data_IF_345437161365
#
_entry.id   IF_345437161365
#
_cell.length_a   1.000
_cell.length_b   1.000
_cell.length_c   1.000
_cell.angle_alpha   90.00
_cell.angle_beta   90.00
_cell.angle_gamma   90.00
#
_symmetry.space_group_name_H-M   'P 1'
#
loop_
_entity.id
_entity.type
_entity.pdbx_description
1 polymer ?
#
# COMPACT_ATOMS: atom_id res chain seq x y z
N UNK A 1 24.99 29.83 -30.29
CA UNK A 1 23.59 30.04 -29.48
C UNK A 1 23.63 28.63 -28.50
N UNK A 2 23.68 28.81 -27.11
CA UNK A 2 23.95 27.96 -26.26
C UNK A 2 22.44 27.94 -25.55
N UNK A 3 21.82 26.78 -25.94
CA UNK A 3 20.36 25.95 -25.02
C UNK A 3 20.55 25.99 -24.12
N UNK A 4 19.69 26.74 -23.29
CA UNK A 4 19.75 27.29 -21.94
C UNK A 4 18.51 25.95 -21.21
N UNK A 5 18.87 24.71 -20.93
CA UNK A 5 18.53 23.33 -20.28
C UNK A 5 16.99 24.19 -19.82
N UNK A 6 16.03 23.53 -19.91
CA UNK A 6 14.51 23.63 -19.74
C UNK A 6 14.45 23.00 -18.30
N UNK A 7 14.88 23.87 -17.41
CA UNK A 7 15.20 23.62 -15.71
C UNK A 7 14.23 24.45 -15.28
N UNK A 8 13.19 24.13 -14.17
CA UNK A 8 12.19 24.96 -13.58
C UNK A 8 13.13 25.56 -12.88
N UNK A 9 12.90 26.96 -12.26
CA UNK A 9 14.00 27.72 -11.85
C UNK A 9 14.11 27.35 -10.24
N UNK A 10 13.65 26.90 -9.60
CA UNK A 10 13.44 26.73 -8.25
C UNK A 10 13.50 24.87 -8.24
N UNK A 11 14.33 24.60 -8.53
CA UNK A 11 14.72 23.00 -7.82
C UNK A 11 15.96 22.81 -7.36
N UNK A 12 15.56 22.73 -6.16
CA UNK A 12 17.23 22.59 -5.48
C UNK A 12 17.18 21.11 -4.83
N UNK A 13 18.06 20.20 -5.66
CA UNK A 13 18.47 18.89 -4.73
C UNK A 13 19.69 19.32 -3.62
N UNK A 14 18.67 18.53 -2.67
CA UNK A 14 19.71 18.44 -1.17
C UNK A 14 19.94 17.09 -1.50
N UNK A 15 20.89 16.42 -0.88
CA UNK A 15 21.26 14.65 -0.98
C UNK A 15 21.00 15.31 0.86
N UNK A 16 20.36 14.30 1.37
CA UNK A 16 19.99 13.68 2.54
C UNK A 16 20.20 12.47 2.70
N UNK A 17 20.09 11.47 3.80
CA UNK A 17 19.85 10.03 4.52
C UNK A 17 19.84 10.56 6.09
N UNK A 18 19.52 9.20 5.99
CA UNK A 18 18.56 8.53 7.21
C UNK A 18 19.33 7.91 8.56
N UNK A 19 19.72 8.57 9.21
CA UNK A 19 20.43 8.45 10.84
C UNK A 19 19.93 7.43 11.63
N UNK A 20 19.88 6.28 11.91
CA UNK A 20 19.20 5.56 13.03
C UNK A 20 19.82 5.53 14.39
N UNK A 21 19.89 6.33 15.60
CA UNK A 21 20.48 6.37 16.50
C UNK A 21 19.86 5.38 17.81
N UNK A 22 20.54 4.14 18.17
CA UNK A 22 19.89 3.27 19.03
C UNK A 22 18.58 2.94 18.55
N UNK A 23 18.13 2.64 17.96
CA UNK A 23 17.43 1.98 17.24
C UNK A 23 15.87 2.79 17.51
N UNK A 24 15.84 3.57 17.51
CA UNK A 24 14.61 4.25 17.93
C UNK A 24 14.07 5.55 17.36
N UNK A 25 14.99 6.27 17.40
CA UNK A 25 15.14 8.14 16.32
C UNK A 25 15.49 7.55 14.76
N UNK A 26 14.47 8.60 13.59
CA UNK A 26 15.67 8.55 12.48
C UNK A 26 15.38 10.06 12.06
N UNK A 27 16.82 10.15 12.30
CA UNK A 27 16.95 11.98 12.05
C UNK A 27 17.30 11.98 10.10
N UNK A 28 16.83 12.96 9.67
CA UNK A 28 17.10 13.64 8.24
C UNK A 28 18.59 14.16 8.96
N UNK A 29 19.59 14.01 7.70
CA UNK A 29 20.51 14.38 8.02
C UNK A 29 20.55 15.19 6.55
N UNK A 30 21.00 16.64 6.17
CA UNK A 30 21.17 17.26 5.12
C UNK A 30 22.86 17.28 4.70
N UNK A 31 23.13 16.66 3.78
CA UNK A 31 24.90 16.55 2.78
C UNK A 31 25.11 15.18 2.51
N UNK A 32 26.37 15.11 2.37
CA UNK A 32 26.93 13.74 2.12
C UNK A 32 26.85 13.12 3.31
N UNK A 33 26.40 11.26 2.48
CA UNK A 33 26.37 10.29 3.48
C UNK A 33 27.88 9.91 3.90
N UNK A 34 27.93 9.98 4.90
CA UNK A 34 29.43 8.86 5.38
C UNK A 34 29.82 7.79 4.81
N UNK A 35 31.48 7.96 3.90
CA UNK A 35 31.83 6.24 3.53
C UNK A 35 31.55 5.19 4.58
N UNK A 36 31.00 4.29 3.91
CA UNK A 36 30.50 2.86 4.80
C UNK A 36 28.64 3.45 4.99
N UNK A 37 28.25 3.86 5.08
CA UNK A 37 26.44 4.57 5.18
C UNK A 37 25.83 4.18 3.94
N UNK A 38 26.30 4.23 3.14
CA UNK A 38 25.74 3.76 1.33
C UNK A 38 25.82 2.56 1.21
N UNK A 39 25.08 2.35 2.02
CA UNK A 39 24.00 0.60 1.43
C UNK A 39 23.76 0.72 -0.25
N UNK A 40 24.11 -0.23 -0.80
CA UNK A 40 24.35 -0.28 -1.97
C UNK A 40 22.78 -0.03 -3.15
N UNK A 41 22.02 0.65 -2.56
CA UNK A 41 21.08 0.73 -2.85
C UNK A 41 20.55 2.30 -2.44
N UNK A 42 19.93 3.16 -3.12
CA UNK A 42 19.45 4.75 -2.35
C UNK A 42 18.03 4.57 -2.05
N UNK A 43 17.49 5.13 -0.71
CA UNK A 43 16.68 4.86 -0.17
C UNK A 43 15.06 5.29 -0.60
N UNK A 44 15.46 5.66 -2.20
CA UNK A 44 14.35 5.78 -3.34
C UNK A 44 13.98 5.09 -4.04
N UNK A 45 14.77 3.77 -4.42
CA UNK A 45 14.53 3.04 -5.21
C UNK A 45 13.44 2.20 -4.59
N UNK A 46 13.88 1.62 -3.38
CA UNK A 46 12.99 0.68 -2.54
C UNK A 46 11.66 1.56 -2.04
N UNK A 47 11.48 2.84 -1.86
CA UNK A 47 10.13 3.26 -1.63
C UNK A 47 9.21 3.77 -3.00
N UNK A 48 10.27 3.97 -3.90
CA UNK A 48 9.27 3.63 -5.73
C UNK A 48 8.77 2.29 -5.88
N UNK A 49 9.52 1.54 -5.60
CA UNK A 49 9.16 -0.13 -6.15
C UNK A 49 8.16 -0.37 -5.24
N UNK A 50 7.99 -0.03 -3.79
CA UNK A 50 7.18 -0.38 -2.66
C UNK A 50 6.01 0.50 -3.07
N UNK A 51 6.06 2.02 -3.44
CA UNK A 51 4.72 2.77 -4.32
C UNK A 51 4.45 2.38 -5.31
N UNK A 52 4.77 2.26 -6.96
CA UNK A 52 4.85 1.14 -7.49
C UNK A 52 3.89 -0.65 -7.22
N UNK A 53 4.46 -1.04 -6.81
CA UNK A 53 3.84 -2.25 -6.30
C UNK A 53 2.32 -2.07 -5.71
N UNK A 54 2.35 -1.05 -4.70
CA UNK A 54 0.95 -0.84 -3.99
C UNK A 54 -0.15 -0.12 -4.99
N UNK A 55 0.37 0.89 -6.12
CA UNK A 55 0.06 1.21 -7.23
C UNK A 55 -0.80 0.16 -8.65
N UNK A 56 0.15 -0.68 -8.62
CA UNK A 56 0.07 -1.55 -10.09
C UNK A 56 -0.27 -3.04 -9.64
N UNK A 57 0.33 -3.47 -8.74
CA UNK A 57 -0.36 -4.94 -7.68
C UNK A 57 -1.60 -5.12 -7.71
N UNK A 58 -2.00 -6.27 -7.53
CA UNK A 58 -3.39 -6.94 -6.94
C UNK A 58 -3.93 -6.19 -6.01
N UNK A 59 -5.24 -5.89 -6.04
CA UNK A 59 -5.73 -4.83 -4.95
C UNK A 59 -5.67 -5.86 -3.46
N UNK A 60 -5.36 -5.41 -2.01
CA UNK A 60 -5.78 -6.62 -0.95
C UNK A 60 -7.15 -6.97 -0.95
N UNK A 61 -8.09 -6.95 -1.59
CA UNK A 61 -9.55 -7.23 -1.12
C UNK A 61 -9.47 -8.40 -2.21
N UNK A 62 -9.56 -8.02 -3.75
CA UNK A 62 -9.12 -9.12 -4.74
C UNK A 62 -8.15 -10.19 -4.55
N UNK A 63 -6.79 -10.05 -3.59
CA UNK A 63 -6.20 -11.14 -3.38
C UNK A 63 -6.58 -12.07 -2.28
N UNK A 64 -7.39 -11.30 -1.08
CA UNK A 64 -8.28 -11.89 -0.26
C UNK A 64 -9.10 -12.93 -0.97
N UNK A 65 -10.00 -12.61 -1.94
CA UNK A 65 -10.66 -13.52 -2.64
C UNK A 65 -10.17 -14.36 -3.33
N UNK A 66 -9.30 -14.14 -3.54
CA UNK A 66 -8.38 -15.32 -4.73
C UNK A 66 -7.79 -16.21 -3.83
N UNK A 67 -7.35 -16.52 -2.77
CA UNK A 67 -7.03 -16.71 -1.42
C UNK A 67 -8.31 -17.65 -0.65
N UNK A 68 -9.13 -17.10 -0.91
CA UNK A 68 -10.32 -17.48 -0.22
C UNK A 68 -10.90 -18.58 -1.34
N UNK A 69 -10.99 -18.48 -2.59
CA UNK A 69 -11.44 -18.98 -3.47
C UNK A 69 -10.28 -20.43 -3.87
N UNK A 70 -9.21 -20.43 -3.94
CA UNK A 70 -7.88 -21.10 -3.84
C UNK A 70 -8.70 -21.94 -2.93
N UNK A 71 -8.49 -21.70 -1.60
CA UNK A 71 -8.61 -22.77 -0.52
C UNK A 71 -10.56 -23.57 -0.65
N UNK A 72 -11.59 -22.90 -0.87
CA UNK A 72 -12.41 -23.59 -1.64
C UNK A 72 -12.36 -24.63 -2.65
N UNK A 73 -11.92 -24.14 -3.93
CA UNK A 73 -11.45 -25.41 -4.80
C UNK A 73 -10.23 -26.35 -4.51
N UNK A 74 -9.37 -26.26 -4.25
CA UNK A 74 -8.16 -27.31 -3.86
C UNK A 74 -8.63 -27.47 -2.14
N UNK A 75 -9.51 -27.64 -1.32
CA UNK A 75 -10.37 -27.94 -0.25
C UNK A 75 -9.48 -28.08 0.62
N UNK A 76 -8.15 -26.76 0.60
CA UNK A 76 -7.60 -26.48 2.02
C UNK A 76 -8.26 -26.02 3.34
N UNK A 77 -8.08 -26.73 4.25
CA UNK A 77 -8.59 -26.85 5.44
C UNK A 77 -8.21 -25.67 6.07
N UNK A 78 -7.22 -25.13 6.10
CA UNK A 78 -6.41 -24.25 6.88
C UNK A 78 -5.42 -23.31 6.41
N UNK A 79 -5.21 -21.92 6.49
CA UNK A 79 -4.40 -21.63 6.03
C UNK A 79 -2.78 -21.80 6.26
N UNK A 80 -2.46 -22.99 6.80
CA UNK A 80 -1.48 -23.19 7.02
C UNK A 80 -0.71 -24.13 5.92
N UNK A 81 -2.03 -24.82 5.03
CA UNK A 81 -1.87 -25.98 4.42
C UNK A 81 -1.92 -25.01 3.13
N UNK A 82 -2.81 -23.77 3.11
CA UNK A 82 -2.74 -22.39 2.05
C UNK A 82 -1.13 -22.20 1.47
N UNK A 83 -1.21 -21.96 2.57
CA UNK A 83 0.42 -21.35 2.87
C UNK A 83 1.98 -22.26 1.85
N UNK A 84 1.50 -23.19 2.86
CA UNK A 84 2.35 -24.03 2.29
C UNK A 84 2.46 -24.67 0.58
N UNK A 85 1.17 -24.56 -0.25
CA UNK A 85 0.91 -24.98 -1.60
C UNK A 85 1.42 -23.56 -1.93
N UNK A 86 0.88 -22.34 -1.61
CA UNK A 86 1.53 -21.33 -2.49
C UNK A 86 3.10 -20.51 -2.09
N UNK A 87 3.51 -21.44 -0.92
CA UNK A 87 5.22 -20.61 -0.77
C UNK A 87 5.24 -19.56 -0.07
N UNK A 88 3.71 -19.08 0.42
CA UNK A 88 3.43 -17.31 0.71
C UNK A 88 3.91 -17.53 2.56
N UNK A 89 4.29 -16.67 2.98
CA UNK A 89 4.39 -16.45 4.82
C UNK A 89 2.99 -17.09 5.26
N UNK A 90 2.37 -17.23 6.15
CA UNK A 90 1.47 -17.98 6.85
C UNK A 90 0.93 -16.64 7.29
N UNK A 91 1.52 -15.97 8.29
CA UNK A 91 0.98 -14.75 8.77
C UNK A 91 0.87 -13.36 7.79
N UNK A 92 1.76 -13.51 6.87
CA UNK A 92 0.52 -12.46 5.50
C UNK A 92 -0.70 -13.14 5.23
N UNK A 93 -0.58 -14.08 4.82
CA UNK A 93 -1.87 -15.04 4.21
C UNK A 93 -2.96 -14.34 5.43
N UNK A 94 -2.84 -14.83 6.55
CA UNK A 94 -3.66 -14.57 7.66
C UNK A 94 -4.04 -12.85 8.04
N UNK A 95 -3.30 -11.92 7.65
CA UNK A 95 -3.34 -10.87 7.76
C UNK A 95 -4.57 -10.11 5.83
N UNK A 96 -4.00 -11.11 5.30
CA UNK A 96 -4.64 -10.54 3.74
C UNK A 96 -6.35 -11.23 4.16
N UNK A 97 -6.15 -12.45 4.04
CA UNK A 97 -7.76 -12.85 4.65
C UNK A 97 -8.64 -12.29 5.33
N UNK A 98 -8.34 -11.47 6.80
CA UNK A 98 -8.81 -10.87 7.45
C UNK A 98 -9.24 -9.57 7.03
N UNK A 99 -9.36 -9.14 5.68
CA UNK A 99 -9.97 -7.84 4.90
C UNK A 99 -11.22 -8.37 4.42
N UNK A 100 -11.61 -9.70 4.55
CA UNK A 100 -13.09 -10.46 3.97
C UNK A 100 -13.80 -10.31 5.37
N UNK A 101 -12.97 -9.96 6.35
CA UNK A 101 -14.32 -9.75 7.63
C UNK A 101 -15.07 -8.33 7.49
N UNK A 102 -14.47 -7.90 6.46
CA UNK A 102 -15.50 -6.52 5.90
C UNK A 102 -16.84 -7.04 5.44
N UNK A 103 -18.38 -6.45 5.63
CA UNK A 103 -19.44 -6.41 5.01
C UNK A 103 -19.32 -6.18 3.28
N UNK A 104 -20.01 -7.65 2.84
CA UNK A 104 -20.56 -7.64 1.79
C UNK A 104 -20.63 -5.98 0.74
N UNK A 105 -21.01 -5.68 1.50
CA UNK A 105 -21.10 -4.12 0.97
C UNK A 105 -20.31 -3.32 0.39
N UNK A 106 -19.43 -3.56 1.40
CA UNK A 106 -17.74 -2.73 1.72
C UNK A 106 -17.07 -3.45 0.42
N UNK A 107 -16.85 -4.61 0.74
CA UNK A 107 -16.17 -4.97 -0.81
C UNK A 107 -17.12 -5.15 -2.29
N UNK A 108 -17.70 -4.87 -2.22
CA UNK A 108 -18.84 -4.73 -3.60
C UNK A 108 -18.11 -3.64 -4.02
N UNK A 109 -18.42 -2.53 -2.74
CA UNK A 109 -18.01 -1.23 -3.49
C UNK A 109 -16.08 -0.72 -3.91
N UNK A 110 -15.55 -1.57 -2.87
CA UNK A 110 -13.84 -1.85 -3.37
C UNK A 110 -13.55 -2.42 -4.76
N UNK A 111 -14.35 -3.34 -5.01
CA UNK A 111 -14.33 -4.02 -6.22
C UNK A 111 -14.88 -2.97 -7.53
N UNK A 112 -16.11 -2.31 -7.26
CA UNK A 112 -16.50 -1.33 -8.50
C UNK A 112 -15.21 -0.29 -9.01
N UNK A 113 -14.43 0.21 -7.43
CA UNK A 113 -13.44 1.21 -7.69
C UNK A 113 -11.93 0.68 -7.75
N UNK A 114 -11.60 -0.72 -8.29
CA UNK A 114 -10.74 -1.42 -8.51
C UNK A 114 -9.34 -0.84 -9.06
N UNK A 115 -9.93 0.06 -10.11
CA UNK A 115 -9.29 0.88 -10.85
C UNK A 115 -8.81 1.77 -10.89
N UNK A 116 -9.60 2.76 -9.41
CA UNK A 116 -9.11 3.70 -8.90
C UNK A 116 -8.11 3.78 -8.06
N UNK A 117 -6.84 4.67 -8.60
CA UNK A 117 -5.53 4.53 -7.96
C UNK A 117 -5.78 5.21 -6.79
N UNK A 118 -6.33 6.30 -6.21
CA UNK A 118 -6.94 6.67 -5.02
C UNK A 118 -7.49 5.90 -3.65
N UNK A 119 -8.48 4.69 -4.61
CA UNK A 119 -8.85 3.66 -3.87
C UNK A 119 -8.22 3.04 -3.39
N UNK A 120 -7.51 2.28 -4.23
CA UNK A 120 -6.19 1.71 -3.87
C UNK A 120 -4.78 1.90 -3.08
N UNK A 121 -4.34 3.56 -3.04
CA UNK A 121 -3.52 4.28 -2.29
C UNK A 121 -4.16 4.34 -1.05
N UNK A 122 -5.62 4.77 -0.64
CA UNK A 122 -5.97 4.89 0.38
C UNK A 122 -6.70 3.90 1.19
N UNK A 123 -7.32 2.60 0.29
CA UNK A 123 -7.74 1.42 1.35
C UNK A 123 -6.22 0.46 0.93
N UNK A 124 -5.56 0.72 1.86
CA UNK A 124 -4.00 -0.50 2.17
C UNK A 124 -4.64 -1.79 2.91
N UNK A 125 -4.12 -3.07 2.81
CA UNK A 125 -4.31 -3.91 4.04
C UNK A 125 -4.27 -3.56 5.29
N UNK A 126 -3.45 -2.81 5.12
CA UNK A 126 -3.12 -2.18 7.22
C UNK A 126 -4.83 -1.63 7.41
N UNK A 127 -5.09 -0.86 6.79
CA UNK A 127 -6.12 -0.09 6.64
C UNK A 127 -7.56 -0.79 6.70
N UNK A 128 -7.76 -1.85 5.87
CA UNK A 128 -9.12 -2.18 5.94
C UNK A 128 -9.09 -3.42 6.98
N UNK A 129 -7.96 -3.86 7.39
CA UNK A 129 -7.92 -5.03 8.19
C UNK A 129 -8.34 -4.08 9.68
N UNK A 130 -7.50 -2.83 10.09
CA UNK A 130 -8.15 -2.13 11.67
C UNK A 130 -9.45 -2.08 10.86
N UNK A 131 -10.15 -1.35 9.90
CA UNK A 131 -11.81 -1.23 9.93
C UNK A 131 -12.36 -2.46 10.18
N UNK A 132 -12.20 -3.52 9.99
CA UNK A 132 -12.47 -4.68 10.38
C UNK A 132 -12.63 -5.03 11.91
N UNK A 133 -11.49 -4.67 11.84
CA UNK A 133 -10.98 -5.25 13.53
C UNK A 133 -11.57 -4.38 14.61
N UNK A 134 -12.02 -3.16 14.09
CA UNK A 134 -13.09 -2.34 14.79
C UNK A 134 -14.61 -2.51 14.57
N UNK A 135 -14.75 -3.31 14.05
CA UNK A 135 -16.18 -3.37 13.42
C UNK A 135 -16.89 -2.19 12.94
N UNK A 136 -16.31 -1.23 12.62
CA UNK A 136 -16.66 -0.12 12.01
C UNK A 136 -17.90 -0.14 11.06
N UNK A 137 -19.12 0.38 11.44
CA UNK A 137 -20.16 0.39 10.74
C UNK A 137 -20.17 0.51 9.14
N UNK A 138 -20.55 -0.24 8.62
CA UNK A 138 -20.63 -0.26 6.72
C UNK A 138 -20.81 1.09 6.07
N UNK A 139 -21.70 1.77 6.42
CA UNK A 139 -22.65 3.23 6.05
C UNK A 139 -21.35 3.77 6.47
N UNK A 140 -20.65 3.87 7.51
CA UNK A 140 -19.30 4.76 7.53
C UNK A 140 -18.31 4.47 6.27
N UNK A 141 -17.91 3.28 6.02
CA UNK A 141 -16.58 3.22 5.76
C UNK A 141 -17.74 3.38 3.73
N UNK A 142 -18.46 3.07 3.57
CA UNK A 142 -18.84 3.12 2.18
C UNK A 142 -19.18 4.84 1.97
N UNK A 143 -19.28 5.78 2.56
CA UNK A 143 -19.09 7.32 2.81
C UNK A 143 -17.12 7.30 2.94
N UNK A 144 -16.70 6.47 3.31
CA UNK A 144 -15.28 7.12 3.02
C UNK A 144 -14.77 6.89 1.57
N UNK A 145 -15.15 5.47 1.46
CA UNK A 145 -15.04 5.14 -0.24
C UNK A 145 -15.58 6.45 -1.24
N UNK A 146 -17.18 6.86 -1.07
CA UNK A 146 -17.50 8.11 -1.91
C UNK A 146 -16.33 9.26 -1.95
N UNK A 147 -16.02 9.29 -0.14
CA UNK A 147 -15.25 10.82 -0.35
C UNK A 147 -13.99 10.49 -0.93
N UNK A 148 -13.52 9.07 -0.98
CA UNK A 148 -11.91 9.26 -1.89
C UNK A 148 -12.44 9.19 -3.33
N UNK A 149 -13.26 8.53 -3.86
CA UNK A 149 -13.74 8.85 -5.48
C UNK A 149 -14.19 9.73 -5.93
N UNK A 150 -15.16 10.77 -5.04
CA UNK A 150 -15.13 12.45 -5.37
C UNK A 150 -13.87 13.27 -4.88
N UNK A 151 -12.75 13.32 -4.14
CA UNK A 151 -12.13 13.70 -3.84
C UNK A 151 -11.01 14.64 -4.62
N UNK A 152 -11.72 14.67 -6.51
CA UNK A 152 -11.02 15.34 -7.05
C UNK A 152 -11.96 16.51 -8.12
N UNK A 153 -13.78 15.97 -7.36
CA UNK A 153 -14.04 16.95 -7.92
C UNK A 153 -13.74 18.98 -7.22
N UNK A 154 -13.50 18.47 -6.03
CA UNK A 154 -12.83 19.77 -5.19
C UNK A 154 -11.40 20.27 -5.67
N UNK A 155 -10.39 19.83 -5.84
CA UNK A 155 -9.54 20.38 -6.18
C UNK A 155 -8.72 20.86 -7.78
N UNK A 156 -10.13 20.70 -8.68
CA UNK A 156 -10.11 21.37 -9.91
C UNK A 156 -11.67 22.27 -9.93
N UNK A 157 -12.13 22.96 -9.18
CA UNK A 157 -12.74 24.00 -8.80
C UNK A 157 -12.49 24.96 -8.39
#
# INVERSE_FOLDING_TARGET
MDEVPDRPPFMLMIDSYFTVYQGRKRTIVTGEAPAGLAGDRPPQERTWRACRNRMTGEPPWERAERYRRLMEEKGYRSIRALARATGEDHSRLARVLKVLDLPEAVLAALREHAGDVRVRAHFTEKRLRRMAAKKMGERAILREIQRVVQGVARANA
#
